data_IF_806773448667
#
_entry.id   IF_806773448667
#
_cell.length_a   1.000
_cell.length_b   1.000
_cell.length_c   1.000
_cell.angle_alpha   90.00
_cell.angle_beta   90.00
_cell.angle_gamma   90.00
#
_symmetry.space_group_name_H-M   'P 1'
#
loop_
_entity.id
_entity.type
_entity.pdbx_description
1 polymer ?
#
# COMPACT_ATOMS: atom_id res chain seq x y z
N UNK A 1 2.36 -2.35 40.00
CA UNK A 1 3.26 -2.39 39.23
C UNK A 1 2.74 -2.49 38.41
N UNK A 2 2.43 -1.43 36.73
CA UNK A 2 1.52 -1.41 35.97
C UNK A 2 2.67 -1.30 34.54
N UNK A 3 3.58 -1.82 34.23
CA UNK A 3 4.67 -1.66 33.55
C UNK A 3 4.66 -2.71 32.53
N UNK A 4 3.98 -3.79 32.35
CA UNK A 4 4.04 -5.04 31.87
C UNK A 4 3.38 -5.00 30.28
N UNK A 5 2.64 -3.76 30.03
CA UNK A 5 1.96 -3.48 28.93
C UNK A 5 2.38 -2.47 27.33
N UNK A 6 4.06 -2.50 27.88
CA UNK A 6 5.32 -1.86 27.19
C UNK A 6 5.12 -2.95 26.05
N UNK A 7 4.29 -3.06 24.98
CA UNK A 7 4.83 -3.92 24.00
C UNK A 7 6.49 -3.76 23.38
N UNK A 8 7.23 -4.59 23.89
CA UNK A 8 8.68 -4.29 23.46
C UNK A 8 8.60 -4.37 21.84
N UNK A 9 8.84 -3.46 20.90
CA UNK A 9 9.11 -3.64 19.66
C UNK A 9 10.46 -3.94 19.02
N UNK A 10 11.39 -4.65 20.03
CA UNK A 10 12.67 -5.08 19.96
C UNK A 10 12.02 -6.76 19.57
N UNK A 11 11.00 -6.83 18.55
CA UNK A 11 10.88 -7.87 18.09
C UNK A 11 11.59 -7.73 16.22
N UNK A 12 12.58 -8.27 16.30
CA UNK A 12 13.56 -8.69 15.31
C UNK A 12 13.15 -8.14 13.99
N UNK A 13 13.40 -6.74 13.50
CA UNK A 13 12.97 -6.74 12.19
C UNK A 13 13.16 -7.73 10.92
N UNK A 14 12.14 -8.04 10.69
CA UNK A 14 11.72 -9.34 9.83
C UNK A 14 12.27 -9.47 8.66
N UNK A 15 13.14 -10.12 8.10
CA UNK A 15 13.73 -9.83 7.25
C UNK A 15 13.03 -8.98 5.75
N UNK A 16 13.95 -8.36 5.06
CA UNK A 16 13.07 -7.23 4.27
C UNK A 16 12.10 -7.83 3.38
N UNK A 17 12.55 -9.27 3.06
CA UNK A 17 11.94 -10.00 1.74
C UNK A 17 10.68 -10.29 2.68
N UNK A 18 10.51 -10.17 4.08
CA UNK A 18 9.81 -11.35 4.19
C UNK A 18 8.05 -10.52 4.21
N UNK A 19 8.28 -9.41 3.52
CA UNK A 19 6.91 -8.55 3.87
C UNK A 19 6.82 -8.71 1.91
N UNK A 20 7.75 -9.17 1.36
CA UNK A 20 7.52 -9.58 -0.27
C UNK A 20 6.22 -10.79 0.09
N UNK A 21 5.07 -10.29 -0.86
CA UNK A 21 4.23 -11.39 -1.51
C UNK A 21 4.39 -12.17 -2.71
N UNK A 22 3.91 -13.65 -2.92
CA UNK A 22 4.26 -13.93 -4.19
C UNK A 22 2.83 -13.14 -5.32
N UNK A 23 3.69 -12.47 -6.01
CA UNK A 23 2.75 -11.80 -6.81
C UNK A 23 1.27 -12.40 -7.79
N UNK A 24 0.42 -12.43 -6.74
CA UNK A 24 -1.13 -13.36 -7.39
C UNK A 24 -1.34 -12.73 -8.71
N UNK A 25 -2.04 -13.71 -9.38
CA UNK A 25 -2.49 -13.18 -11.19
C UNK A 25 -3.41 -12.13 -11.35
N UNK A 26 -3.48 -11.29 -10.34
CA UNK A 26 -4.46 -9.98 -10.46
C UNK A 26 -3.37 -8.71 -9.73
N UNK A 27 -2.20 -9.11 -9.26
CA UNK A 27 -0.90 -7.99 -9.25
C UNK A 27 0.14 -7.42 -10.22
N UNK A 28 -0.01 -6.24 -10.49
CA UNK A 28 0.86 -5.36 -11.25
C UNK A 28 2.13 -4.94 -10.94
N UNK A 29 3.16 -5.14 -11.02
CA UNK A 29 4.23 -3.56 -10.71
C UNK A 29 3.90 -2.48 -11.94
N UNK A 30 3.71 -1.77 -10.60
CA UNK A 30 3.31 0.56 -11.22
C UNK A 30 4.88 0.91 -11.83
N UNK A 31 4.53 0.96 -12.99
CA UNK A 31 5.94 1.68 -13.46
C UNK A 31 5.57 3.10 -13.13
N UNK A 32 4.64 3.85 -13.10
CA UNK A 32 4.93 5.41 -12.42
C UNK A 32 3.82 5.98 -11.89
N UNK A 33 3.63 6.53 -10.97
CA UNK A 33 2.23 7.38 -10.98
C UNK A 33 2.43 8.84 -11.70
N UNK A 34 0.97 8.61 -12.00
CA UNK A 34 0.50 9.80 -13.42
C UNK A 34 0.13 10.83 -12.19
N UNK A 35 -0.86 10.67 -10.91
CA UNK A 35 -1.61 11.79 -10.50
C UNK A 35 -2.25 11.38 -9.17
N UNK A 36 -2.24 12.01 -8.43
CA UNK A 36 -2.91 11.48 -6.54
C UNK A 36 -4.26 12.40 -6.43
N UNK A 37 -5.39 11.61 -6.93
CA UNK A 37 -6.67 12.39 -6.71
C UNK A 37 -7.04 11.99 -4.59
N UNK A 38 -7.25 12.96 -4.34
CA UNK A 38 -8.16 12.93 -3.00
C UNK A 38 -8.91 12.42 -3.32
N UNK A 39 -9.69 11.57 -2.83
CA UNK A 39 -11.11 11.38 -3.01
C UNK A 39 -11.97 12.11 -2.45
N UNK A 40 -13.55 12.61 -2.90
CA UNK A 40 -14.39 13.58 -2.05
C UNK A 40 -14.62 12.77 -0.49
N UNK A 41 -14.42 13.67 0.93
CA UNK A 41 -14.65 12.86 1.94
C UNK A 41 -16.10 12.66 2.15
N UNK A 42 -16.26 10.85 2.20
CA UNK A 42 -17.25 10.39 2.66
C UNK A 42 -18.29 10.97 4.03
N UNK A 43 -19.24 10.60 4.10
CA UNK A 43 -20.38 11.21 5.32
C UNK A 43 -19.81 10.53 6.73
N UNK A 44 -18.48 9.56 6.40
CA UNK A 44 -18.01 9.26 8.19
C UNK A 44 -16.65 9.26 7.72
N UNK A 45 -15.83 10.37 7.10
CA UNK A 45 -14.60 10.86 7.12
C UNK A 45 -13.49 10.12 6.88
N UNK A 46 -13.12 9.16 6.20
CA UNK A 46 -12.09 8.72 5.19
C UNK A 46 -12.08 9.27 4.11
N UNK A 47 -11.13 10.27 4.02
CA UNK A 47 -10.32 10.35 2.70
C UNK A 47 -9.55 9.23 2.50
N UNK A 48 -10.41 8.71 1.02
CA UNK A 48 -9.49 7.81 0.03
C UNK A 48 -8.29 8.53 -0.36
N UNK A 49 -7.44 7.57 -0.82
CA UNK A 49 -6.43 8.72 -1.82
C UNK A 49 -6.94 7.85 -3.36
N UNK A 50 -7.17 8.34 -3.81
CA UNK A 50 -7.14 7.54 -5.57
C UNK A 50 -6.19 7.71 -6.39
N UNK A 51 -5.11 6.47 -6.95
CA UNK A 51 -3.77 7.10 -8.11
C UNK A 51 -3.99 6.39 -9.32
N UNK A 52 -3.96 7.43 -10.29
CA UNK A 52 -3.62 7.36 -11.53
C UNK A 52 -2.65 6.53 -11.66
N UNK A 53 -2.26 5.29 -12.05
CA UNK A 53 -1.04 4.68 -12.18
C UNK A 53 -1.12 4.07 -13.40
N UNK A 54 0.26 4.15 -13.96
CA UNK A 54 0.57 3.30 -15.34
C UNK A 54 1.36 1.94 -14.85
N UNK A 55 0.44 1.20 -15.27
CA UNK A 55 0.98 -0.36 -15.08
C UNK A 55 2.41 -0.59 -16.07
N UNK A 56 3.11 -1.52 -15.55
CA UNK A 56 4.76 -2.19 -16.07
C UNK A 56 3.87 -2.66 -17.50
N UNK A 57 3.98 -2.58 -18.61
CA UNK A 57 3.52 -3.34 -19.76
C UNK A 57 1.95 -3.70 -20.05
N UNK A 58 1.49 -2.66 -19.62
CA UNK A 58 0.22 -2.19 -19.93
C UNK A 58 0.34 -1.05 -21.27
N UNK A 59 0.59 -1.49 -22.34
CA UNK A 59 -0.01 -0.36 -23.91
C UNK A 59 -1.32 0.44 -23.59
N UNK A 60 -2.62 -0.11 -22.88
CA UNK A 60 -3.96 0.74 -22.75
C UNK A 60 -4.61 0.52 -23.79
N UNK A 61 -6.17 0.75 -24.01
CA UNK A 61 -6.54 0.31 -24.59
C UNK A 61 -6.39 1.51 -26.04
N UNK A 62 -6.04 0.62 -27.43
CA UNK A 62 -6.08 1.40 -28.60
C UNK A 62 -7.66 1.81 -28.82
#
# INVERSE_FOLDING_TARGET
NREAYRVNFDEGLLSEDSWESELEEDEYEVERIADVCSSKKTRYGSTRREYLVFWKGYDGPS
#
